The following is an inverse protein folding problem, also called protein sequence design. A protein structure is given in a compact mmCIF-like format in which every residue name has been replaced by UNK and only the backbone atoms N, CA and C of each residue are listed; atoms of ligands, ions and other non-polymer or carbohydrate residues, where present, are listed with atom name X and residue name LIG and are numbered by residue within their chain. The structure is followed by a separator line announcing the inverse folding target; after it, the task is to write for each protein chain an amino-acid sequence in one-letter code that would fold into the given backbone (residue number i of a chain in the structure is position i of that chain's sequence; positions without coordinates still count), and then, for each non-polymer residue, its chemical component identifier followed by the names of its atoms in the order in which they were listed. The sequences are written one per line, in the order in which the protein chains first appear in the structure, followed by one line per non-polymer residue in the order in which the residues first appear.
data_IF_286030536280
#
_entry.id   IF_286030536280
#
_cell.length_a   1.000
_cell.length_b   1.000
_cell.length_c   1.000
_cell.angle_alpha   90.00
_cell.angle_beta   90.00
_cell.angle_gamma   90.00
#
_symmetry.space_group_name_H-M   'P 1'
#
loop_
_entity.id
_entity.type
_entity.pdbx_description
1 polymer ?
#
# COMPACT_ATOMS: atom_id res chain seq x y z
N UNK A 1 -37.25 0.44 -51.24
CA UNK A 1 -36.61 1.79 -52.02
C UNK A 1 -36.78 3.33 -51.38
N UNK A 2 -35.94 3.27 -50.52
CA UNK A 2 -35.44 3.86 -49.69
C UNK A 2 -35.62 5.51 -49.63
N UNK A 3 -35.68 5.15 -48.41
CA UNK A 3 -35.85 6.53 -47.28
C UNK A 3 -34.59 6.94 -46.03
N UNK A 4 -33.98 8.03 -46.93
CA UNK A 4 -32.44 8.76 -46.34
C UNK A 4 -32.88 8.14 -44.84
N UNK A 5 -32.08 7.39 -44.06
CA UNK A 5 -31.70 7.93 -42.47
C UNK A 5 -30.64 8.90 -42.49
N UNK A 6 -30.85 10.06 -41.89
CA UNK A 6 -29.48 10.99 -41.51
C UNK A 6 -28.74 10.68 -39.83
N UNK A 7 -27.80 10.18 -40.37
CA UNK A 7 -27.04 10.09 -39.16
C UNK A 7 -27.23 11.28 -38.01
N UNK A 8 -27.73 11.32 -37.06
CA UNK A 8 -27.52 12.08 -35.65
C UNK A 8 -26.18 11.51 -34.82
N UNK A 9 -25.12 11.66 -35.42
CA UNK A 9 -23.74 11.52 -34.56
C UNK A 9 -23.68 12.58 -33.36
N UNK A 10 -24.34 12.23 -31.77
CA UNK A 10 -24.15 13.18 -30.77
C UNK A 10 -22.67 13.12 -30.52
N UNK A 11 -22.13 14.27 -30.52
CA UNK A 11 -20.58 13.64 -29.63
C UNK A 11 -21.00 14.38 -28.26
N UNK A 12 -20.69 13.01 -27.18
CA UNK A 12 -20.68 12.80 -25.68
C UNK A 12 -19.09 13.62 -25.32
N UNK A 13 -18.31 15.04 -25.42
CA UNK A 13 -18.05 15.13 -24.74
C UNK A 13 -17.70 14.58 -23.64
N UNK A 14 -16.49 13.49 -23.43
CA UNK A 14 -16.24 13.18 -21.97
C UNK A 14 -15.16 13.80 -21.36
N UNK A 15 -15.63 14.77 -20.58
CA UNK A 15 -14.75 15.42 -19.43
C UNK A 15 -14.19 14.87 -18.63
N UNK A 16 -13.03 14.12 -18.52
CA UNK A 16 -12.05 13.31 -18.12
C UNK A 16 -11.48 14.06 -16.85
N UNK A 17 -12.15 14.37 -15.85
CA UNK A 17 -11.52 15.41 -14.46
C UNK A 17 -10.22 14.10 -14.09
N UNK A 18 -9.14 15.06 -14.17
CA UNK A 18 -8.10 13.92 -13.00
C UNK A 18 -8.51 14.32 -11.80
N UNK A 19 -8.89 14.04 -11.01
CA UNK A 19 -9.10 13.50 -9.85
C UNK A 19 -7.58 13.34 -8.74
N UNK A 20 -6.69 14.61 -8.73
CA UNK A 20 -4.88 14.46 -8.47
C UNK A 20 -5.74 14.27 -6.82
N UNK A 21 -5.98 12.32 -6.14
CA UNK A 21 -5.91 12.43 -5.03
C UNK A 21 -4.02 12.49 -4.08
N UNK A 22 -4.73 13.87 -3.64
CA UNK A 22 -3.27 14.04 -2.60
C UNK A 22 -3.70 13.33 -1.75
N UNK A 23 -2.45 12.00 -1.48
CA UNK A 23 -2.63 11.19 -0.78
C UNK A 23 -1.57 11.95 0.30
N UNK A 24 -2.30 11.70 1.98
CA UNK A 24 -1.64 11.66 2.82
C UNK A 24 0.03 11.20 2.52
N UNK A 25 0.96 12.24 3.52
CA UNK A 25 2.95 11.68 3.31
C UNK A 25 2.47 10.88 4.75
N UNK A 26 3.25 9.75 4.97
CA UNK A 26 3.53 9.33 6.13
C UNK A 26 4.05 9.82 7.52
N UNK A 27 3.91 10.45 8.69
CA UNK A 27 4.50 11.51 9.00
C UNK A 27 6.12 10.89 8.91
N UNK A 28 6.87 11.85 9.45
CA UNK A 28 8.50 12.39 9.16
C UNK A 28 9.69 10.75 9.59
N UNK A 29 9.03 10.15 10.73
CA UNK A 29 10.26 9.19 10.64
C UNK A 29 9.63 7.69 10.23
N UNK A 30 8.29 8.14 9.55
CA UNK A 30 7.90 5.97 9.40
C UNK A 30 9.00 6.18 8.32
N UNK A 31 9.75 6.84 7.27
CA UNK A 31 10.51 6.37 6.75
C UNK A 31 12.09 5.69 7.22
N UNK A 32 12.35 5.63 8.70
CA UNK A 32 13.19 4.56 9.60
C UNK A 32 12.39 3.27 8.86
N UNK A 33 11.29 3.42 8.82
CA UNK A 33 10.58 1.44 8.91
C UNK A 33 10.59 1.32 7.34
N UNK A 34 10.56 2.08 6.36
CA UNK A 34 10.69 1.93 4.47
C UNK A 34 10.04 2.85 4.30
N UNK A 35 9.27 2.76 2.78
CA UNK A 35 8.85 4.00 2.11
C UNK A 35 7.34 3.78 1.48
N UNK A 36 6.53 4.08 0.79
CA UNK A 36 5.45 4.04 0.21
C UNK A 36 5.45 3.34 -1.19
N UNK A 37 5.06 2.55 -1.55
CA UNK A 37 5.38 1.72 -2.38
C UNK A 37 3.71 1.80 -3.40
N UNK A 38 4.04 1.38 -4.92
CA UNK A 38 3.17 1.58 -5.58
C UNK A 38 2.68 -0.13 -5.48
N UNK A 39 1.10 -0.27 -5.59
CA UNK A 39 0.30 -1.43 -4.80
C UNK A 39 0.50 -2.50 -6.19
N UNK A 40 0.93 -2.40 -7.14
CA UNK A 40 1.27 -3.22 -8.55
C UNK A 40 2.85 -3.51 -8.18
N UNK A 41 3.54 -3.22 -7.62
CA UNK A 41 4.73 -3.38 -6.89
C UNK A 41 4.79 -4.59 -5.73
N UNK A 42 4.03 -4.44 -5.12
CA UNK A 42 3.67 -5.79 -3.79
C UNK A 42 3.80 -6.89 -4.62
N UNK A 43 4.37 -7.36 -3.74
CA UNK A 43 4.69 -9.36 -3.39
C UNK A 43 3.77 -9.73 -3.14
N UNK A 44 2.77 -9.42 -2.04
CA UNK A 44 1.59 -9.89 -1.88
C UNK A 44 0.52 -9.23 -1.28
N UNK A 45 -0.88 -9.19 -1.01
CA UNK A 45 -1.84 -8.22 -0.22
C UNK A 45 -1.95 -9.23 0.98
N UNK A 46 -2.31 -8.24 1.99
CA UNK A 46 -3.15 -8.73 2.96
C UNK A 46 -4.07 -7.76 3.52
N UNK A 47 -5.37 -8.08 3.43
CA UNK A 47 -6.72 -7.13 4.17
C UNK A 47 -6.61 -7.67 5.29
N UNK A 48 -6.77 -6.13 5.93
CA UNK A 48 -6.87 -5.86 7.36
C UNK A 48 -8.22 -5.74 8.25
N UNK A 49 -8.44 -7.22 8.82
CA UNK A 49 -9.20 -7.43 9.73
C UNK A 49 -9.43 -7.17 11.18
N UNK A 50 -10.46 -6.82 11.35
CA UNK A 50 -11.15 -6.48 12.90
C UNK A 50 -10.69 -7.87 13.85
N UNK A 51 -9.42 -7.69 15.08
CA UNK A 51 -9.01 -8.11 15.78
C UNK A 51 -7.59 -8.72 15.45
N UNK A 52 -7.06 -8.63 14.14
CA UNK A 52 -5.59 -8.51 13.79
C UNK A 52 -5.25 -7.89 14.85
N UNK A 53 -3.72 -8.43 15.60
CA UNK A 53 -2.38 -7.97 16.08
C UNK A 53 -1.09 -7.78 15.54
N UNK A 54 -0.95 -8.77 14.56
CA UNK A 54 0.38 -8.52 13.85
C UNK A 54 0.35 -8.95 12.71
N UNK A 55 1.10 -8.51 12.08
CA UNK A 55 1.75 -8.69 10.02
C UNK A 55 2.97 -8.98 10.79
N UNK A 56 3.44 -10.31 10.00
CA UNK A 56 5.02 -10.98 9.73
C UNK A 56 5.42 -10.64 8.39
N UNK A 57 6.42 -9.49 8.54
CA UNK A 57 6.51 -8.98 7.15
C UNK A 57 8.07 -9.01 7.02
N UNK A 58 8.96 -9.46 5.74
CA UNK A 58 10.49 -9.65 5.93
C UNK A 58 11.24 -8.13 5.41
N UNK A 59 12.53 -8.42 5.39
CA UNK A 59 13.36 -7.33 5.55
C UNK A 59 13.13 -7.04 4.06
N UNK A 60 13.21 -5.59 3.60
CA UNK A 60 12.87 -5.43 2.02
C UNK A 60 11.80 -5.61 1.43
N UNK A 61 10.62 -6.31 2.22
CA UNK A 61 9.22 -6.67 1.03
C UNK A 61 8.38 -5.92 0.70
N UNK A 62 7.97 -5.29 -0.14
CA UNK A 62 6.83 -4.79 -0.69
C UNK A 62 5.13 -5.23 -0.32
N UNK A 63 4.59 -5.10 0.51
CA UNK A 63 3.59 -5.47 1.04
C UNK A 63 2.38 -4.54 0.39
N UNK A 64 0.82 -5.03 0.16
CA UNK A 64 0.01 -4.57 -0.21
C UNK A 64 -1.00 -4.13 0.89
N UNK A 65 -1.43 -3.39 1.79
CA UNK A 65 -2.50 -3.45 2.78
C UNK A 65 -4.10 -3.05 2.59
N UNK A 66 -4.85 -3.82 2.52
CA UNK A 66 -6.36 -3.48 1.97
C UNK A 66 -6.98 -3.47 2.84
N UNK A 67 -7.46 -2.25 3.26
CA UNK A 67 -8.86 -1.76 4.20
C UNK A 67 -10.11 -1.72 3.09
N UNK A 68 -11.58 -1.27 4.22
CA UNK A 68 -12.44 -1.47 3.50
C UNK A 68 -12.60 -0.63 2.03
N UNK A 69 -12.07 0.82 1.78
CA UNK A 69 -12.00 2.01 1.03
C UNK A 69 -10.97 1.91 -0.20
N UNK A 70 -9.71 1.73 0.56
CA UNK A 70 -8.68 1.65 -0.08
C UNK A 70 -7.11 0.54 0.05
N UNK A 71 -6.19 0.75 -1.32
CA UNK A 71 -5.18 0.05 -0.32
C UNK A 71 -3.88 0.51 -0.74
N UNK A 72 -3.30 0.48 0.38
CA UNK A 72 -1.44 0.94 0.14
C UNK A 72 -0.53 0.69 0.59
N UNK A 73 0.23 0.25 -0.13
CA UNK A 73 1.55 -0.46 -0.51
C UNK A 73 2.60 0.48 0.72
N UNK A 74 3.52 -0.49 0.69
CA UNK A 74 4.86 -0.31 1.81
C UNK A 74 5.82 -1.18 1.57
N UNK A 75 7.33 -0.54 0.80
CA UNK A 75 8.39 -1.21 1.06
C UNK A 75 8.92 -1.36 2.41
N UNK A 76 8.79 -2.16 2.98
CA UNK A 76 9.74 -2.62 4.63
C UNK A 76 11.57 -2.19 4.47
N UNK A 77 11.93 -1.65 5.54
CA UNK A 77 13.62 -1.45 5.16
C UNK A 77 14.22 -2.64 5.47
N UNK A 78 15.29 -2.75 4.77
CA UNK A 78 15.94 -4.02 5.69
C UNK A 78 16.63 -3.76 6.65
N UNK A 79 16.35 -4.55 7.67
CA UNK A 79 17.32 -4.45 8.71
C UNK A 79 18.24 -5.76 9.04
N UNK A 80 19.69 -5.11 9.48
CA UNK A 80 20.70 -5.77 9.59
C UNK A 80 20.77 -6.21 11.21
N UNK A 81 20.14 -5.38 12.25
CA UNK A 81 19.87 -5.64 13.84
C UNK A 81 18.07 -6.48 14.10
N UNK A 82 18.38 -7.56 14.67
CA UNK A 82 17.01 -8.12 15.07
C UNK A 82 16.28 -8.04 14.65
N UNK A 83 14.93 -8.54 15.16
CA UNK A 83 13.71 -8.08 14.82
C UNK A 83 13.52 -6.51 14.88
N UNK A 84 12.44 -5.99 14.08
CA UNK A 84 12.01 -4.71 14.35
C UNK A 84 10.23 -4.67 14.00
N UNK A 85 9.66 -4.00 15.10
CA UNK A 85 8.23 -3.83 15.41
C UNK A 85 8.34 -2.24 14.95
N UNK A 86 6.93 -2.16 14.09
CA UNK A 86 6.51 -0.64 14.30
C UNK A 86 4.63 -0.79 13.98
N UNK A 87 3.80 -0.15 14.67
CA UNK A 87 2.66 -0.12 14.56
C UNK A 87 2.37 0.57 12.88
N UNK A 88 1.46 -0.30 12.81
CA UNK A 88 0.94 -0.29 11.12
C UNK A 88 0.17 1.44 10.74
N UNK A 89 -0.55 1.26 11.79
CA UNK A 89 -0.89 3.02 11.62
C UNK A 89 -0.44 3.91 11.50
N UNK A 90 0.78 3.93 12.20
CA UNK A 90 1.79 5.23 12.25
C UNK A 90 2.64 5.35 10.90
N UNK A 91 2.76 3.85 9.88
CA UNK A 91 2.77 4.08 8.37
C UNK A 91 1.93 4.05 7.78
N UNK A 92 1.19 3.68 7.68
CA UNK A 92 -0.81 3.70 7.17
C UNK A 92 -1.77 4.32 7.73
N UNK A 93 -0.97 6.02 7.61
CA UNK A 93 -2.48 6.79 8.77
C UNK A 93 -3.82 6.69 8.07
N UNK A 94 -4.05 6.58 6.86
CA UNK A 94 -4.55 6.83 5.72
C UNK A 94 -6.21 5.27 5.67
N UNK A 95 -5.33 4.08 6.65
CA UNK A 95 -6.22 2.96 6.82
C UNK A 95 -6.13 3.05 8.18
N UNK A 96 -7.55 3.00 8.61
CA UNK A 96 -8.68 2.95 10.00
C UNK A 96 -8.03 1.75 10.51
N UNK A 97 -7.93 0.69 9.80
CA UNK A 97 -8.10 -0.84 10.12
C UNK A 97 -6.64 -1.18 10.65
N UNK A 98 -5.45 -0.43 10.35
CA UNK A 98 -3.95 -0.51 10.48
C UNK A 98 -4.11 -0.33 12.24
N UNK A 99 -4.73 0.40 12.63
CA UNK A 99 -4.82 0.35 14.15
C UNK A 99 -5.19 -0.75 15.03
N UNK A 100 -3.69 -0.56 15.71
CA UNK A 100 -3.99 -1.40 16.67
C UNK A 100 -3.28 -2.93 16.02
N UNK A 101 -2.55 -2.97 14.45
CA UNK A 101 -1.94 -3.83 14.52
C UNK A 101 -0.23 -3.76 14.40
N UNK A 102 0.31 -4.21 14.84
CA UNK A 102 1.97 -4.42 14.72
C UNK A 102 2.61 -4.93 13.55
N UNK A 103 3.13 -4.27 12.97
CA UNK A 103 3.81 -5.06 11.96
C UNK A 103 5.82 -5.74 12.16
N UNK A 104 5.31 -6.21 12.45
CA UNK A 104 7.39 -7.54 12.37
C UNK A 104 8.15 -7.54 11.77
N UNK A 105 9.28 -6.75 11.72
CA UNK A 105 10.15 -6.83 10.21
C UNK A 105 11.27 -8.40 10.99
N UNK A 106 11.32 -9.17 9.87
CA UNK A 106 12.62 -9.89 10.04
C UNK A 106 13.31 -9.64 9.62
N UNK A 107 14.71 -10.15 10.26
CA UNK A 107 15.94 -9.66 10.15
C UNK A 107 15.83 -10.52 8.39
N UNK A 108 16.97 -9.56 7.94
CA UNK A 108 17.67 -9.62 6.86
C UNK A 108 18.29 -11.13 6.27
N UNK A 109 18.45 -12.32 6.06
CA UNK A 109 19.04 -13.16 6.15
C UNK A 109 20.78 -12.79 5.12
N UNK A 110 20.89 -11.86 5.02
CA UNK A 110 22.03 -11.07 4.40
C UNK A 110 23.08 -10.83 5.06
N UNK A 111 22.51 -10.76 6.44
CA UNK A 111 23.24 -10.25 7.72
C UNK A 111 23.87 -11.52 8.59
N UNK A 112 23.04 -12.48 8.42
CA UNK A 112 23.69 -13.58 9.37
C UNK A 112 24.84 -13.98 8.82
N UNK A 113 26.04 -14.13 9.41
CA UNK A 113 27.66 -14.46 9.23
C UNK A 113 27.57 -15.44 8.77
N UNK A 114 28.01 -16.07 7.91
CA UNK A 114 28.44 -17.67 7.89
C UNK A 114 29.25 -17.93 8.94
N UNK A 115 28.77 -18.70 9.89
CA UNK A 115 29.29 -19.28 10.96
C UNK A 115 30.39 -20.91 10.69
#
# INVERSE_FOLDING_TARGET
MTTTQALRIALALSAFGMASACAPLPPARADLYGTVAAVETATRSITLRPGARYVNVTSGETVAFRGANRTVAWTFMTTSSGRSAVALNFLLPDLPEAKGITAIIAPSPLYRGSS
#
